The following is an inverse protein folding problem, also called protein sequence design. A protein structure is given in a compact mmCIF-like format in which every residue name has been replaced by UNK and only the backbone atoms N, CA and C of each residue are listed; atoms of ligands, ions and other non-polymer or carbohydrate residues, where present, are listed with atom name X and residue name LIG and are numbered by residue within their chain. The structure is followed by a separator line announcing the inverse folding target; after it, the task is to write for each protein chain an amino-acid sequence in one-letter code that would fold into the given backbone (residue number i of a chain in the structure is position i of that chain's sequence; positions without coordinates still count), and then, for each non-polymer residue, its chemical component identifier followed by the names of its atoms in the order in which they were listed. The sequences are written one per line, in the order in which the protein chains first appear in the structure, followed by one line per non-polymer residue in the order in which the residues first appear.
data_IF_643229065983
#
_entry.id   IF_643229065983
#
_cell.length_a   1.000
_cell.length_b   1.000
_cell.length_c   1.000
_cell.angle_alpha   90.00
_cell.angle_beta   90.00
_cell.angle_gamma   90.00
#
_symmetry.space_group_name_H-M   'P 1'
#
loop_
_entity.id
_entity.type
_entity.pdbx_description
1 polymer ?
#
# COMPACT_ATOMS: atom_id res chain seq x y z
N UNK A 1 -12.60 12.68 1.03
CA UNK A 1 -12.06 11.30 0.68
C UNK A 1 -12.32 10.62 1.47
N UNK A 2 -13.77 10.03 0.94
CA UNK A 2 -14.38 8.77 1.70
C UNK A 2 -14.15 7.76 2.94
N UNK A 3 -14.48 7.85 3.76
CA UNK A 3 -14.38 6.92 5.32
C UNK A 3 -14.23 5.43 4.81
N UNK A 4 -14.34 5.01 3.58
CA UNK A 4 -13.95 3.43 3.39
C UNK A 4 -12.90 2.81 3.56
N UNK A 5 -12.16 3.27 4.10
CA UNK A 5 -10.47 2.83 4.31
C UNK A 5 -10.53 2.80 5.62
N UNK A 6 -10.99 3.24 6.74
CA UNK A 6 -10.69 3.78 7.90
C UNK A 6 -12.02 2.93 8.83
N UNK A 7 -11.49 2.35 9.91
CA UNK A 7 -13.09 1.59 10.67
C UNK A 7 -13.54 2.48 11.48
N UNK A 8 -14.67 2.22 11.72
CA UNK A 8 -15.08 2.82 13.34
C UNK A 8 -16.15 1.57 13.53
N UNK A 9 -16.42 0.28 12.95
CA UNK A 9 -16.95 -0.89 13.50
C UNK A 9 -16.54 -1.96 13.12
N UNK A 10 -15.76 -2.68 12.59
CA UNK A 10 -15.32 -3.96 12.17
C UNK A 10 -13.22 -3.88 12.68
N UNK A 11 -13.11 -4.94 13.67
CA UNK A 11 -12.06 -5.48 13.56
C UNK A 11 -10.96 -5.33 12.14
N UNK A 12 -10.24 -4.21 12.28
CA UNK A 12 -9.31 -4.29 10.92
C UNK A 12 -8.15 -5.26 11.41
N UNK A 13 -8.11 -6.36 10.93
CA UNK A 13 -7.79 -7.42 10.68
C UNK A 13 -6.89 -7.05 9.46
N UNK A 14 -5.42 -6.34 10.02
CA UNK A 14 -4.05 -5.79 9.45
C UNK A 14 -4.20 -7.06 8.31
N UNK A 15 -4.07 -6.81 7.09
CA UNK A 15 -3.26 -7.58 6.39
C UNK A 15 -1.91 -8.25 6.83
N UNK A 16 -1.54 -8.68 7.99
CA UNK A 16 -0.64 -8.92 8.15
C UNK A 16 -0.16 -10.05 7.77
N UNK A 17 0.31 -10.66 6.51
CA UNK A 17 0.58 -11.60 5.87
C UNK A 17 -0.54 -12.17 5.84
N UNK A 18 -0.47 -13.73 5.50
CA UNK A 18 -1.44 -14.61 5.24
C UNK A 18 -1.69 -15.15 3.66
N UNK A 19 -0.87 -15.74 2.94
CA UNK A 19 -1.23 -17.08 2.67
C UNK A 19 -2.65 -18.15 2.82
N UNK A 20 -3.87 -17.47 1.97
CA UNK A 20 -4.91 -18.81 2.09
C UNK A 20 -5.69 -18.36 1.14
N UNK A 21 -5.93 -18.61 0.03
CA UNK A 21 -6.11 -20.55 -0.55
C UNK A 21 -7.59 -20.00 -0.08
N UNK A 22 -8.56 -19.44 -0.53
CA UNK A 22 -10.38 -19.86 -0.64
C UNK A 22 -10.83 -18.82 0.44
N UNK A 23 -11.96 -17.92 0.19
CA UNK A 23 -13.33 -17.65 0.82
C UNK A 23 -13.73 -16.71 2.05
N UNK A 24 -12.89 -15.62 2.21
CA UNK A 24 -13.47 -15.12 3.29
C UNK A 24 -13.47 -13.25 2.37
N UNK A 25 -13.73 -13.12 1.37
CA UNK A 25 -13.93 -11.52 0.89
C UNK A 25 -15.88 -11.68 0.79
N UNK A 26 -16.16 -11.06 2.00
CA UNK A 26 -17.99 -10.97 2.00
C UNK A 26 -18.23 -9.87 1.14
N UNK A 27 -18.56 -9.75 -0.08
CA UNK A 27 -18.56 -8.71 -0.83
C UNK A 27 -17.56 -8.72 -1.89
N UNK A 28 -17.61 -8.70 -3.58
CA UNK A 28 -16.48 -8.55 -4.32
C UNK A 28 -15.65 -7.34 -4.54
N UNK A 29 -15.64 -6.07 -3.77
CA UNK A 29 -15.09 -4.95 -3.69
C UNK A 29 -14.45 -4.53 -2.48
N UNK A 30 -13.69 -5.42 -1.63
CA UNK A 30 -13.40 -4.31 -0.23
C UNK A 30 -11.82 -4.79 0.84
N UNK A 31 -11.63 -5.90 -0.42
CA UNK A 31 -9.92 -6.33 0.04
C UNK A 31 -8.52 -5.93 -0.35
N UNK A 32 -7.99 -5.13 0.26
CA UNK A 32 -6.68 -4.70 -0.65
C UNK A 32 -5.86 -5.99 -0.64
N UNK A 33 -5.37 -6.49 -1.33
CA UNK A 33 -4.47 -7.62 -1.67
C UNK A 33 -3.16 -7.16 -2.25
N UNK A 34 -2.30 -6.14 -1.68
CA UNK A 34 -1.39 -5.98 -1.74
C UNK A 34 -0.61 -7.03 -2.50
N UNK A 35 0.37 -6.60 -3.89
CA UNK A 35 1.22 -7.37 -4.75
C UNK A 35 0.80 -8.46 -5.78
N UNK A 36 -0.73 -8.20 -6.06
CA UNK A 36 -1.23 -8.67 -7.36
C UNK A 36 -1.40 -8.78 -8.48
N UNK A 37 -0.91 -7.60 -8.91
CA UNK A 37 -0.82 -6.97 -10.34
C UNK A 37 -2.31 -6.40 -10.80
N UNK A 38 -2.93 -5.67 -9.47
CA UNK A 38 -4.09 -4.84 -9.89
C UNK A 38 -4.32 -3.61 -8.70
N UNK A 39 -4.39 -2.67 -8.78
CA UNK A 39 -4.57 -1.48 -7.43
C UNK A 39 -6.49 -1.89 -7.27
N UNK A 40 -6.48 -2.45 -6.02
CA UNK A 40 -7.31 -2.67 -5.56
C UNK A 40 -7.95 -1.46 -4.70
N UNK A 41 -9.27 -1.24 -4.38
CA UNK A 41 -9.78 -0.53 -3.61
C UNK A 41 -9.13 -0.07 -2.44
N UNK A 42 -8.88 0.55 -2.00
CA UNK A 42 -8.23 1.06 -0.60
C UNK A 42 -6.41 0.49 -0.80
N UNK A 43 -5.99 0.58 -1.99
CA UNK A 43 -4.41 0.60 -2.20
C UNK A 43 -4.23 2.19 -2.89
N UNK A 44 -2.88 2.20 -2.13
CA UNK A 44 -2.36 3.29 -3.14
C UNK A 44 -1.49 2.70 -4.34
N UNK A 45 -0.71 1.66 -3.97
CA UNK A 45 0.00 1.42 -5.02
C UNK A 45 -0.29 -0.75 -4.61
N UNK A 46 0.44 -1.38 -6.13
CA UNK A 46 0.40 -3.08 -5.14
C UNK A 46 1.30 -3.66 -5.54
N UNK A 47 2.32 -3.70 -4.48
CA UNK A 47 3.30 -3.81 -4.07
C UNK A 47 4.25 -2.91 -5.12
N UNK A 48 5.33 -3.61 -5.91
CA UNK A 48 6.20 -3.37 -6.50
C UNK A 48 6.16 -2.10 -7.66
N UNK A 49 6.52 -0.89 -7.66
CA UNK A 49 6.02 0.55 -8.85
C UNK A 49 6.41 0.00 -9.78
N UNK A 50 5.83 -0.36 -11.15
CA UNK A 50 5.96 -0.58 -12.61
C UNK A 50 7.45 0.96 -12.89
N UNK A 51 6.98 2.15 -12.42
CA UNK A 51 7.45 3.02 -12.45
C UNK A 51 8.41 3.88 -10.98
N UNK A 52 9.52 3.72 -11.14
CA UNK A 52 10.26 4.14 -9.27
C UNK A 52 9.58 5.54 -9.57
N UNK A 53 9.40 5.86 -8.11
CA UNK A 53 9.28 7.54 -7.94
C UNK A 53 10.42 8.26 -7.18
N UNK A 54 11.22 9.43 -7.87
CA UNK A 54 11.85 9.99 -7.17
C UNK A 54 11.82 10.63 -6.10
N UNK A 55 12.34 10.07 -4.92
CA UNK A 55 12.05 10.75 -3.00
C UNK A 55 12.26 12.19 -3.14
N UNK A 56 13.13 12.81 -4.02
CA UNK A 56 13.41 14.51 -4.18
C UNK A 56 12.29 14.64 -4.92
N UNK A 57 11.42 15.69 -4.26
CA UNK A 57 10.27 16.64 -4.66
C UNK A 57 9.06 16.07 -5.05
N UNK A 58 9.03 14.70 -3.97
CA UNK A 58 8.17 13.84 -3.47
C UNK A 58 7.89 14.16 -1.87
N UNK A 59 8.43 13.92 -1.15
CA UNK A 59 8.85 14.27 -0.01
C UNK A 59 9.86 15.66 0.51
N UNK A 60 9.45 15.68 1.62
CA UNK A 60 10.38 17.18 1.87
C UNK A 60 11.21 16.77 3.13
N UNK A 61 13.07 17.14 2.89
CA UNK A 61 14.15 17.02 3.91
C UNK A 61 14.67 15.72 3.34
N UNK A 62 14.38 15.10 2.06
CA UNK A 62 14.99 13.90 1.54
C UNK A 62 16.32 14.90 0.22
N UNK A 63 17.65 14.19 0.02
CA UNK A 63 18.31 14.19 -1.12
C UNK A 63 18.52 13.03 -2.11
N UNK A 64 18.25 12.23 -1.88
CA UNK A 64 18.00 10.92 -2.91
C UNK A 64 17.28 9.96 -2.64
N UNK A 65 17.33 8.76 -2.99
CA UNK A 65 16.66 7.65 -3.33
C UNK A 65 15.37 7.58 -3.96
N UNK A 66 15.36 6.19 -4.16
CA UNK A 66 13.96 6.48 -5.22
C UNK A 66 12.52 5.50 -4.42
N UNK A 67 11.07 5.87 -4.38
CA UNK A 67 10.38 5.09 -4.17
C UNK A 67 9.99 3.47 -4.75
N UNK A 68 10.53 2.49 -4.54
CA UNK A 68 10.16 1.66 -6.00
C UNK A 68 8.96 0.40 -5.17
N UNK A 69 8.63 0.68 -4.44
CA UNK A 69 7.49 -0.29 -3.55
C UNK A 69 6.42 0.75 -2.92
N UNK A 70 5.23 -0.20 -2.93
CA UNK A 70 4.58 0.20 -1.19
C UNK A 70 5.22 -0.44 -0.52
N UNK A 71 4.48 0.06 1.07
CA UNK A 71 4.75 -0.02 2.42
C UNK A 71 3.73 -1.80 2.23
N UNK A 72 4.11 -2.65 3.31
CA UNK A 72 3.87 -4.28 3.18
C UNK A 72 1.65 -3.91 3.53
N UNK A 73 1.20 -2.80 3.67
CA UNK A 73 -0.26 -3.08 3.17
C UNK A 73 -1.19 -2.23 2.46
N UNK A 74 0.31 -1.52 1.25
CA UNK A 74 -0.24 -1.04 0.17
C UNK A 74 -1.12 0.23 0.45
N UNK A 75 -1.65 0.52 1.25
CA UNK A 75 -2.06 1.53 1.69
C UNK A 75 -1.18 3.00 1.67
N UNK A 76 0.39 3.31 1.52
CA UNK A 76 1.16 4.16 1.41
C UNK A 76 2.13 3.12 0.53
N UNK A 77 3.15 4.35 0.50
CA UNK A 77 4.59 4.10 -0.39
C UNK A 77 5.51 3.46 0.59
N UNK A 78 6.34 2.91 0.17
CA UNK A 78 7.73 2.23 1.20
C UNK A 78 8.22 3.24 0.51
N UNK A 79 9.09 4.52 2.15
CA UNK A 79 10.37 5.59 1.68
C UNK A 79 11.71 5.03 2.10
N UNK A 80 11.53 3.93 2.83
CA UNK A 80 12.87 3.43 3.67
C UNK A 80 13.79 3.24 2.51
N UNK A 81 13.64 3.69 1.25
CA UNK A 81 15.12 4.03 0.41
C UNK A 81 15.06 4.93 -0.14
N UNK A 82 14.79 6.10 0.58
CA UNK A 82 14.72 7.83 0.86
C UNK A 82 16.06 7.75 1.75
N UNK A 83 16.92 8.76 0.93
CA UNK A 83 18.00 8.90 2.06
C UNK A 83 17.97 10.44 2.22
N UNK A 84 18.37 11.00 3.60
CA UNK A 84 18.80 12.46 3.87
C UNK A 84 20.23 12.49 4.38
N UNK A 85 21.03 13.77 4.23
CA UNK A 85 22.39 13.96 4.39
C UNK A 85 22.44 14.23 6.08
#
# INVERSE_FOLDING_TARGET
MTSECYPSHVPVFPCEGHENQYDDCINEDVCAYCGNGVIDRCERCDGELDEPIPCVGWLNGVTGGMITRCNATCDDYDTSDCTTD
#
